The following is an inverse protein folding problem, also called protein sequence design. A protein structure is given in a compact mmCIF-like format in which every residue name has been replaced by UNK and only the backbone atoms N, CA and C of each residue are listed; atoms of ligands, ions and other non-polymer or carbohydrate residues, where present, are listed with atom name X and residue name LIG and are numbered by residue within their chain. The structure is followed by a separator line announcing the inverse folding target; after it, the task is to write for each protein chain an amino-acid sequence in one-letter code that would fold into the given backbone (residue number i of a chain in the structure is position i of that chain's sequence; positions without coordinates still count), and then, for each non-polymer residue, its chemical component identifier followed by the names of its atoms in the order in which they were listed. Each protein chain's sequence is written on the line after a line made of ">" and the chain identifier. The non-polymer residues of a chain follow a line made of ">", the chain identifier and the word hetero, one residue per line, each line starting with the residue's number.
data_IF_778421179380
#
_entry.id   IF_778421179380
#
_cell.length_a   1.000
_cell.length_b   1.000
_cell.length_c   1.000
_cell.angle_alpha   90.00
_cell.angle_beta   90.00
_cell.angle_gamma   90.00
#
_symmetry.space_group_name_H-M   'P 1'
#
loop_
_entity.id
_entity.type
_entity.pdbx_description
1 polymer ?
#
# COMPACT_ATOMS: atom_id res chain seq x y z
N UNK A 1 -4.98 -13.44 -24.16
CA UNK A 1 -5.68 -13.08 -23.22
C UNK A 1 -6.17 -11.26 -24.05
N UNK A 2 -7.59 -11.15 -24.16
CA UNK A 2 -8.11 -10.00 -24.46
C UNK A 2 -7.89 -9.20 -23.78
N UNK A 3 -7.69 -7.40 -24.04
CA UNK A 3 -7.56 -6.46 -23.32
C UNK A 3 -8.57 -6.16 -22.22
N UNK A 4 -9.96 -7.21 -22.56
CA UNK A 4 -10.89 -7.27 -21.72
C UNK A 4 -11.36 -8.05 -20.35
N UNK A 5 -10.92 -9.15 -20.76
CA UNK A 5 -10.54 -10.09 -19.95
C UNK A 5 -9.54 -9.62 -18.81
N UNK A 6 -8.20 -8.75 -19.31
CA UNK A 6 -6.92 -8.29 -18.36
C UNK A 6 -7.82 -7.49 -17.54
N UNK A 7 -8.56 -6.52 -17.91
CA UNK A 7 -9.35 -5.60 -17.48
C UNK A 7 -10.27 -5.94 -15.82
N UNK A 8 -10.61 -6.99 -16.52
CA UNK A 8 -11.92 -7.91 -15.51
C UNK A 8 -11.33 -8.50 -14.06
N UNK A 9 -9.82 -9.21 -14.55
CA UNK A 9 -8.58 -9.77 -14.21
C UNK A 9 -8.46 -8.24 -12.79
N UNK A 10 -7.53 -7.58 -13.49
CA UNK A 10 -6.74 -6.33 -12.60
C UNK A 10 -8.10 -5.99 -11.89
N UNK A 11 -8.87 -5.80 -12.16
CA UNK A 11 -10.52 -5.14 -11.19
C UNK A 11 -10.95 -6.10 -10.62
N UNK A 12 -11.00 -7.69 -10.40
CA UNK A 12 -11.28 -8.22 -9.41
C UNK A 12 -10.09 -8.24 -8.27
N UNK A 13 -8.66 -8.29 -8.81
CA UNK A 13 -7.84 -8.24 -7.99
C UNK A 13 -7.61 -6.81 -6.76
N UNK A 14 -7.92 -5.94 -7.53
CA UNK A 14 -8.08 -4.58 -6.89
C UNK A 14 -8.97 -5.06 -5.17
N UNK A 15 -11.04 -5.07 -5.94
CA UNK A 15 -11.79 -5.70 -4.91
C UNK A 15 -11.19 -6.35 -3.94
N UNK A 16 -10.10 -7.22 -4.02
CA UNK A 16 -9.39 -8.12 -3.51
C UNK A 16 -8.72 -7.98 -2.57
N UNK A 17 -7.79 -6.90 -2.75
CA UNK A 17 -6.58 -6.76 -2.44
C UNK A 17 -6.46 -5.17 -1.68
N UNK A 18 -7.37 -4.30 -2.30
CA UNK A 18 -7.25 -2.90 -1.55
C UNK A 18 -8.03 -2.53 -0.59
N UNK A 19 -8.26 -3.47 0.37
CA UNK A 19 -8.83 -3.49 1.71
C UNK A 19 -7.58 -2.49 2.93
N UNK A 20 -8.57 -2.17 3.99
CA UNK A 20 -7.52 -1.45 4.67
C UNK A 20 -6.89 -2.45 6.06
N UNK A 21 -7.77 -3.48 5.97
CA UNK A 21 -6.84 -4.39 6.47
C UNK A 21 -5.63 -4.58 6.12
N UNK A 22 -4.83 -4.97 5.14
CA UNK A 22 -3.28 -4.89 4.14
C UNK A 22 -2.43 -3.41 4.68
N UNK A 23 -3.45 -2.34 5.55
CA UNK A 23 -2.32 -1.54 5.98
C UNK A 23 -1.84 -1.81 7.67
N UNK A 24 -2.35 -2.53 7.97
CA UNK A 24 -1.93 -2.70 9.39
C UNK A 24 -0.81 -3.44 9.38
N UNK A 25 -0.51 -4.45 8.32
CA UNK A 25 0.84 -4.97 8.53
C UNK A 25 1.91 -4.29 7.83
N UNK A 26 1.82 -3.50 6.42
CA UNK A 26 2.24 -2.51 5.56
C UNK A 26 3.08 -1.45 6.43
N UNK A 27 4.39 -1.16 5.75
CA UNK A 27 4.89 -0.30 6.14
C UNK A 27 4.33 1.14 6.56
N UNK A 28 3.37 1.55 4.91
CA UNK A 28 2.34 2.39 4.65
C UNK A 28 1.51 3.17 5.98
N UNK A 29 1.24 2.07 7.51
CA UNK A 29 0.92 2.27 8.35
C UNK A 29 1.61 3.19 9.04
N UNK A 30 2.77 3.70 8.85
CA UNK A 30 4.00 4.33 9.69
C UNK A 30 3.26 5.59 9.41
N UNK A 31 3.23 6.81 8.32
CA UNK A 31 2.80 7.98 7.81
C UNK A 31 1.35 8.00 8.75
N UNK A 32 0.13 7.47 8.59
CA UNK A 32 -0.50 7.39 9.05
C UNK A 32 -0.77 7.65 10.87
N UNK A 33 0.51 6.94 11.29
CA UNK A 33 0.17 7.75 12.52
C UNK A 33 0.67 8.96 13.15
N UNK A 34 0.88 9.74 12.32
CA UNK A 34 1.96 10.92 12.30
C UNK A 34 0.19 12.11 12.43
N UNK A 35 0.14 13.33 13.15
CA UNK A 35 -0.57 14.46 12.79
C UNK A 35 0.10 16.08 11.93
N UNK A 36 1.35 15.97 12.28
CA UNK A 36 2.29 16.99 11.69
C UNK A 36 2.75 16.90 10.40
N UNK A 37 2.46 17.92 9.54
CA UNK A 37 2.81 17.42 7.78
C UNK A 37 4.17 16.95 7.59
N UNK A 38 4.91 17.92 8.56
CA UNK A 38 6.45 17.81 8.15
C UNK A 38 7.07 16.06 8.65
N UNK A 39 5.95 15.52 9.54
CA UNK A 39 6.59 14.60 10.48
C UNK A 39 6.14 13.00 9.17
N UNK A 40 4.90 13.85 8.81
CA UNK A 40 3.79 12.74 8.01
C UNK A 40 5.10 12.48 6.78
N UNK A 41 5.73 13.57 6.08
CA UNK A 41 6.05 13.82 4.89
C UNK A 41 7.85 12.70 5.15
N UNK A 42 8.37 13.36 5.51
CA UNK A 42 9.32 12.47 6.34
C UNK A 42 9.31 11.05 6.91
N UNK A 43 8.41 10.86 7.27
CA UNK A 43 7.99 9.32 7.80
C UNK A 43 7.69 8.50 5.99
N UNK A 44 6.62 9.02 5.50
CA UNK A 44 6.26 8.63 3.67
C UNK A 44 7.47 8.40 3.12
N UNK A 45 8.63 9.71 3.09
CA UNK A 45 9.91 9.49 2.18
C UNK A 45 10.65 7.94 2.78
N UNK A 46 10.89 8.10 4.22
CA UNK A 46 11.60 6.53 4.59
C UNK A 46 10.55 5.62 4.60
N UNK A 47 9.32 5.77 4.68
CA UNK A 47 8.46 4.57 4.42
C UNK A 47 8.93 4.14 2.84
N UNK A 48 8.43 4.79 2.17
CA UNK A 48 8.63 4.76 0.85
C UNK A 48 9.60 3.93 0.12
N UNK A 49 11.13 4.32 0.63
CA UNK A 49 12.70 4.07 0.58
C UNK A 49 13.10 2.16 1.28
N UNK A 50 11.97 2.37 2.60
CA UNK A 50 12.31 0.64 3.26
C UNK A 50 11.24 -0.28 2.84
N UNK A 51 10.26 0.20 2.34
CA UNK A 51 8.92 -0.64 1.78
C UNK A 51 9.53 -2.00 1.01
N UNK A 52 10.53 -2.02 0.09
CA UNK A 52 11.17 -2.92 -0.54
C UNK A 52 11.99 -3.96 0.53
N UNK A 53 11.02 -4.66 1.00
CA UNK A 53 11.71 -6.18 2.02
C UNK A 53 10.52 -6.43 2.84
N UNK A 54 10.49 -7.93 2.65
CA UNK A 54 9.70 -8.29 3.58
C UNK A 54 8.42 -8.36 3.96
N UNK A 55 7.27 -8.54 3.08
CA UNK A 55 5.97 -8.52 4.27
C UNK A 55 5.99 -9.73 4.23
N UNK A 56 5.89 -10.05 5.51
CA UNK A 56 5.83 -10.99 6.25
C UNK A 56 4.23 -11.99 5.99
N UNK A 57 3.95 -12.77 4.84
CA UNK A 57 2.85 -13.59 4.39
C UNK A 57 2.19 -14.14 5.57
#
# INVERSE_FOLDING_TARGET
>A
MEPQDLSEFLNEKVEKYNQSSFIESDPISIPHQFSASEDIEIAAFLTATIAWGQRTT
#
